data_IF_198101065339
#
_entry.id   IF_198101065339
#
_cell.length_a   1.000
_cell.length_b   1.000
_cell.length_c   1.000
_cell.angle_alpha   90.00
_cell.angle_beta   90.00
_cell.angle_gamma   90.00
#
_symmetry.space_group_name_H-M   'P 1'
#
loop_
_entity.id
_entity.type
_entity.pdbx_description
1 polymer ?
#
# COMPACT_ATOMS: atom_id res chain seq x y z
N UNK A 1 -11.21 -1.81 -25.25
CA UNK A 1 -10.51 -3.38 -24.38
C UNK A 1 -11.05 -3.44 -22.88
N UNK A 2 -12.18 -4.61 -23.19
CA UNK A 2 -12.43 -5.29 -21.91
C UNK A 2 -10.88 -6.05 -21.23
N UNK A 3 -10.66 -5.20 -20.14
CA UNK A 3 -9.80 -5.34 -19.40
C UNK A 3 -10.51 -6.71 -18.51
N UNK A 4 -10.33 -8.44 -19.23
CA UNK A 4 -10.36 -9.57 -18.80
C UNK A 4 -10.05 -9.49 -17.30
N UNK A 5 -11.22 -9.99 -16.69
CA UNK A 5 -10.85 -9.65 -15.03
C UNK A 5 -9.92 -10.89 -14.07
N UNK A 6 -8.55 -10.33 -14.85
CA UNK A 6 -7.67 -11.36 -14.44
C UNK A 6 -7.11 -11.55 -13.15
N UNK A 7 -7.57 -12.48 -11.48
CA UNK A 7 -6.97 -11.78 -10.22
C UNK A 7 -5.37 -12.14 -10.25
N UNK A 8 -4.81 -11.25 -10.44
CA UNK A 8 -3.24 -11.09 -10.20
C UNK A 8 -3.20 -11.55 -9.03
N UNK A 9 -3.81 -11.65 -7.60
CA UNK A 9 -3.49 -11.81 -6.65
C UNK A 9 -2.98 -13.10 -5.88
N UNK A 10 -3.23 -13.62 -6.90
CA UNK A 10 -2.87 -15.95 -6.42
C UNK A 10 -1.72 -16.16 -7.66
N UNK A 11 -1.50 -15.13 -8.21
CA UNK A 11 -0.22 -15.15 -9.44
C UNK A 11 0.64 -16.24 -9.17
N UNK A 12 0.83 -17.43 -9.22
CA UNK A 12 1.83 -18.21 -8.73
C UNK A 12 3.73 -17.73 -10.09
N UNK A 13 4.45 -18.04 -10.14
CA UNK A 13 5.78 -17.98 -10.81
C UNK A 13 5.43 -18.34 -12.10
N UNK A 14 4.32 -19.51 -12.28
CA UNK A 14 3.64 -19.24 -13.49
C UNK A 14 3.23 -18.15 -14.04
N UNK A 15 2.13 -17.30 -13.57
CA UNK A 15 1.62 -16.00 -13.84
C UNK A 15 2.65 -14.54 -14.17
N UNK A 16 3.99 -14.50 -13.07
CA UNK A 16 4.77 -13.73 -13.10
C UNK A 16 5.35 -13.38 -14.67
N UNK A 17 5.46 -14.58 -15.59
CA UNK A 17 5.38 -14.22 -17.27
C UNK A 17 4.14 -13.82 -17.66
N UNK A 18 3.18 -14.36 -17.48
CA UNK A 18 2.18 -13.89 -18.03
C UNK A 18 1.71 -12.38 -18.21
N UNK A 19 1.90 -12.11 -16.94
CA UNK A 19 2.01 -10.64 -16.24
C UNK A 19 2.63 -9.93 -17.25
N UNK A 20 3.94 -9.74 -17.46
CA UNK A 20 4.85 -9.74 -17.84
C UNK A 20 4.82 -9.46 -19.57
N UNK A 21 4.35 -10.60 -20.05
CA UNK A 21 3.94 -10.71 -21.92
C UNK A 21 2.94 -9.58 -21.68
N UNK A 22 2.01 -9.71 -20.98
CA UNK A 22 0.68 -9.12 -21.75
C UNK A 22 0.57 -7.48 -21.31
N UNK A 23 1.63 -6.91 -21.44
CA UNK A 23 1.79 -5.14 -20.94
C UNK A 23 0.71 -4.51 -20.50
N UNK A 24 0.43 -4.42 -19.30
CA UNK A 24 -0.79 -4.46 -18.69
C UNK A 24 -0.23 -2.31 -18.82
N UNK A 25 -1.11 -1.83 -18.21
CA UNK A 25 -1.16 0.08 -18.11
C UNK A 25 -1.23 0.20 -17.10
N UNK A 26 -0.84 -0.47 -16.23
CA UNK A 26 -0.57 0.16 -14.47
C UNK A 26 0.47 0.76 -14.02
N UNK A 27 0.17 2.26 -13.72
CA UNK A 27 0.84 3.10 -13.41
C UNK A 27 1.14 3.34 -11.78
N UNK A 28 0.93 2.48 -11.36
CA UNK A 28 1.94 2.63 -9.73
C UNK A 28 0.79 1.62 -8.55
N UNK A 29 1.20 1.72 -7.25
CA UNK A 29 0.83 1.28 -6.24
C UNK A 29 0.22 2.46 -5.67
N UNK A 30 -0.85 2.65 -4.80
CA UNK A 30 -1.52 3.78 -3.90
C UNK A 30 -1.63 3.10 -2.86
N UNK A 31 -1.31 3.55 -1.78
CA UNK A 31 -1.66 3.40 -0.39
C UNK A 31 -2.21 4.16 0.93
N UNK A 32 -3.16 4.06 1.30
CA UNK A 32 -3.88 4.53 2.27
C UNK A 32 -3.79 4.14 3.46
N UNK A 33 -3.42 4.61 4.53
CA UNK A 33 -2.73 4.38 6.15
C UNK A 33 -3.98 5.20 6.89
N UNK A 34 -4.93 4.82 8.03
CA UNK A 34 -5.13 5.65 8.83
C UNK A 34 -6.13 4.36 10.02
N UNK A 35 -6.44 4.54 11.51
CA UNK A 35 -6.59 3.99 12.29
C UNK A 35 -7.86 3.46 12.07
N UNK A 36 -9.05 3.66 10.88
CA UNK A 36 -10.35 2.89 10.47
C UNK A 36 -9.95 2.30 9.49
N UNK A 37 -9.11 2.47 8.52
CA UNK A 37 -8.52 1.68 7.17
C UNK A 37 -7.35 1.56 6.98
N UNK A 38 -7.03 0.42 6.06
CA UNK A 38 -5.71 0.31 5.64
C UNK A 38 -5.97 -0.39 4.10
N UNK A 39 -5.37 0.33 3.19
CA UNK A 39 -5.38 -0.21 1.54
C UNK A 39 -4.38 0.06 1.14
N UNK A 40 -4.36 -0.85 -0.05
CA UNK A 40 -3.17 -0.93 -0.84
C UNK A 40 -4.07 -1.36 -2.15
N UNK A 41 -4.09 -0.28 -3.35
CA UNK A 41 -4.86 -0.71 -4.56
C UNK A 41 -3.59 -0.57 -5.59
N UNK A 42 -3.81 -1.03 -7.23
CA UNK A 42 -3.43 -0.87 -7.80
C UNK A 42 -4.04 -0.16 -8.76
N UNK A 43 -3.20 0.97 -9.16
CA UNK A 43 -4.02 2.00 -10.35
C UNK A 43 -3.59 1.22 -11.73
N UNK A 44 -5.18 1.66 -12.65
CA UNK A 44 -4.78 1.36 -14.11
C UNK A 44 -4.57 3.21 -14.81
N UNK A 45 -4.86 2.88 -15.93
CA UNK A 45 -5.16 4.34 -16.81
C UNK A 45 -6.28 4.77 -16.44
N UNK A 46 -5.90 5.83 -16.68
CA UNK A 46 -6.35 7.19 -15.64
C UNK A 46 -6.80 7.05 -14.08
N UNK A 47 -6.01 6.43 -13.56
CA UNK A 47 -5.70 6.56 -12.44
C UNK A 47 -7.15 5.52 -11.58
N UNK A 48 -7.77 4.57 -12.30
CA UNK A 48 -8.68 3.82 -11.71
C UNK A 48 -8.23 2.64 -10.49
N UNK A 49 -9.25 2.05 -9.98
CA UNK A 49 -8.66 1.53 -9.05
C UNK A 49 -8.61 -0.18 -9.62
N UNK A 50 -7.86 -0.99 -9.87
CA UNK A 50 -8.02 -1.98 -10.50
C UNK A 50 -8.13 -3.22 -9.62
N UNK A 51 -7.29 -3.70 -8.60
CA UNK A 51 -7.28 -4.20 -7.54
C UNK A 51 -6.49 -3.67 -6.26
N UNK A 52 -7.91 -4.01 -5.03
CA UNK A 52 -7.74 -3.41 -4.04
C UNK A 52 -7.41 -4.47 -2.63
N UNK A 53 -6.70 -4.35 -1.65
CA UNK A 53 -6.42 -4.90 -0.45
C UNK A 53 -6.83 -4.40 0.94
N UNK A 54 -7.22 -4.45 1.47
CA UNK A 54 -7.65 -3.78 2.84
C UNK A 54 -7.25 -4.85 4.19
N UNK A 55 -6.32 -4.23 5.39
CA UNK A 55 -6.48 -4.75 6.40
C UNK A 55 -7.42 -4.20 7.07
N UNK A 56 -7.62 -5.71 8.02
CA UNK A 56 -8.99 -5.60 8.96
C UNK A 56 -8.90 -5.95 10.23
N UNK A 57 -8.26 -5.33 11.34
CA UNK A 57 -8.36 -5.56 12.51
C UNK A 57 -9.30 -6.46 13.35
N UNK A 58 -10.50 -5.63 12.86
CA UNK A 58 -11.86 -5.61 13.59
C UNK A 58 -12.55 -7.25 13.24
N UNK A 59 -12.28 -7.71 12.28
CA UNK A 59 -12.82 -8.78 11.45
C UNK A 59 -11.95 -10.16 11.82
N UNK A 60 -10.73 -9.52 12.84
CA UNK A 60 -9.58 -10.85 12.97
C UNK A 60 -10.44 -11.62 13.72
N UNK A 61 -11.45 -11.98 15.23
CA UNK A 61 -12.04 -13.28 15.21
C UNK A 61 -12.92 -13.65 14.09
N UNK A 62 -12.97 -13.34 12.97
CA UNK A 62 -14.32 -13.62 12.22
C UNK A 62 -13.94 -15.47 11.88
N UNK A 63 -15.30 -16.15 11.35
CA UNK A 63 -15.14 -17.13 11.09
C UNK A 63 -15.49 -17.52 9.49
N UNK A 64 -15.92 -16.70 9.03
CA UNK A 64 -15.63 -16.58 7.69
C UNK A 64 -14.86 -16.11 6.94
N UNK A 65 -13.80 -17.24 6.70
CA UNK A 65 -12.41 -16.42 6.06
C UNK A 65 -12.25 -17.95 5.30
N UNK A 66 -11.05 -17.56 4.19
CA UNK A 66 -10.14 -18.68 3.85
C UNK A 66 -8.60 -18.26 3.92
N UNK A 67 -7.91 -18.85 3.81
CA UNK A 67 -6.79 -18.29 3.71
C UNK A 67 -5.83 -18.69 2.15
N UNK A 68 -5.88 -17.37 1.71
CA UNK A 68 -5.32 -17.40 0.81
C UNK A 68 -3.40 -16.78 1.16
N UNK A 69 -2.66 -17.23 -0.16
CA UNK A 69 -0.77 -17.57 -0.26
C UNK A 69 -0.47 -16.35 -0.89
N UNK A 70 -0.16 -15.45 -0.18
CA UNK A 70 0.60 -14.25 -1.06
C UNK A 70 2.30 -14.26 0.00
N UNK A 71 2.84 -14.32 -1.75
CA UNK A 71 4.75 -14.42 -1.34
C UNK A 71 4.84 -15.53 -0.31
N UNK A 72 4.62 -16.35 -0.43
CA UNK A 72 4.54 -17.52 0.49
C UNK A 72 3.93 -17.61 2.09
N UNK A 73 3.10 -16.37 2.14
CA UNK A 73 2.57 -16.47 3.37
C UNK A 73 1.11 -16.79 3.39
N UNK A 74 0.91 -17.80 4.21
CA UNK A 74 -0.83 -17.58 4.73
C UNK A 74 -1.63 -16.65 5.11
N UNK A 75 -2.50 -15.94 4.66
CA UNK A 75 -3.16 -14.66 5.12
C UNK A 75 -4.54 -15.06 5.24
N UNK A 76 -5.08 -14.76 6.56
CA UNK A 76 -7.01 -14.84 6.24
C UNK A 76 -7.48 -13.46 5.76
N UNK A 77 -8.10 -14.05 4.84
CA UNK A 77 -8.55 -13.65 3.72
C UNK A 77 -10.28 -13.84 4.35
N UNK A 78 -11.35 -12.16 3.99
CA UNK A 78 -12.61 -12.16 4.40
C UNK A 78 -13.15 -12.85 3.51
N UNK A 79 -13.81 -13.59 3.51
CA UNK A 79 -15.29 -14.15 1.77
C UNK A 79 -15.91 -12.79 2.22
N UNK A 80 -16.15 -12.27 1.33
CA UNK A 80 -17.11 -10.92 1.07
C UNK A 80 -17.32 -11.03 -0.21
N UNK A 81 -18.77 -10.46 -1.10
CA UNK A 81 -19.29 -11.11 -1.78
C UNK A 81 -18.62 -10.11 -3.23
N UNK A 82 -17.98 -9.35 -3.16
CA UNK A 82 -17.29 -8.63 -3.84
C UNK A 82 -15.96 -9.01 -4.28
N UNK A 83 -15.53 -9.48 -5.22
CA UNK A 83 -13.98 -10.08 -6.10
C UNK A 83 -13.43 -8.77 -6.53
N UNK A 84 -13.75 -7.65 -6.45
CA UNK A 84 -12.35 -6.42 -6.55
C UNK A 84 -11.45 -6.14 -5.26
N UNK A 85 -11.98 -6.54 -4.27
CA UNK A 85 -11.57 -5.96 -3.08
C UNK A 85 -11.02 -7.36 -2.12
N UNK A 86 -10.06 -7.68 -1.45
CA UNK A 86 -9.62 -8.58 -1.18
C UNK A 86 -9.63 -7.96 0.47
N UNK A 87 -9.87 -8.33 1.60
CA UNK A 87 -10.17 -8.13 2.85
C UNK A 87 -9.33 -9.05 3.68
N UNK A 88 -8.42 -8.65 4.41
CA UNK A 88 -6.95 -9.50 5.20
C UNK A 88 -7.65 -9.35 6.60
N UNK A 89 -7.87 -10.21 7.40
CA UNK A 89 -8.15 -10.20 8.98
C UNK A 89 -6.50 -10.47 9.32
N UNK A 90 -6.79 -9.26 10.47
CA UNK A 90 -5.37 -9.18 10.53
C UNK A 90 -4.62 -8.51 12.11
N UNK A 91 -3.82 -9.16 12.65
CA UNK A 91 -3.50 -8.32 13.99
C UNK A 91 -1.80 -7.54 13.72
N UNK A 92 -1.00 -7.75 12.48
CA UNK A 92 0.10 -7.06 12.49
C UNK A 92 0.19 -6.75 11.33
N UNK A 93 -1.14 -5.34 10.68
CA UNK A 93 -1.27 -5.11 9.13
C UNK A 93 0.12 -4.15 8.64
N UNK A 94 0.85 -4.07 9.44
CA UNK A 94 2.49 -3.36 8.84
C UNK A 94 2.92 -4.26 8.04
N UNK A 95 3.09 -5.78 8.47
CA UNK A 95 3.91 -6.49 8.37
C UNK A 95 2.57 -7.33 7.27
N UNK A 96 1.67 -7.70 6.89
CA UNK A 96 0.87 -7.82 6.16
C UNK A 96 0.50 -7.04 5.11
N UNK A 97 0.19 -5.75 5.06
CA UNK A 97 0.18 -4.74 4.14
C UNK A 97 1.70 -4.89 3.31
N UNK A 98 3.03 -4.80 4.27
CA UNK A 98 4.37 -5.12 3.33
C UNK A 98 4.35 -5.82 2.32
N UNK A 99 4.07 -6.84 3.02
CA UNK A 99 3.87 -8.77 2.01
C UNK A 99 3.18 -8.07 0.87
N UNK A 100 2.08 -7.68 0.80
CA UNK A 100 1.12 -7.45 -0.24
C UNK A 100 2.00 -6.52 -0.94
N UNK A 101 2.17 -5.20 -0.45
CA UNK A 101 3.07 -4.09 -1.62
C UNK A 101 4.43 -5.11 -2.18
N UNK A 102 4.92 -4.99 -1.60
CA UNK A 102 6.26 -6.24 -2.13
C UNK A 102 5.73 -7.43 -3.27
N UNK A 103 4.76 -7.75 -2.83
CA UNK A 103 4.05 -8.61 -3.89
C UNK A 103 3.81 -8.02 -5.14
N UNK A 104 3.00 -7.04 -5.36
CA UNK A 104 2.71 -5.84 -6.19
C UNK A 104 3.66 -5.60 -6.83
N UNK A 105 4.59 -4.84 -6.01
CA UNK A 105 6.06 -4.49 -7.18
C UNK A 105 6.83 -5.36 -7.51
N UNK A 106 6.49 -6.81 -7.33
CA UNK A 106 7.52 -8.10 -7.85
C UNK A 106 6.73 -8.65 -8.95
N UNK A 107 5.62 -8.51 -9.11
CA UNK A 107 4.68 -9.01 -10.44
C UNK A 107 4.56 -7.80 -11.39
N UNK A 108 3.93 -6.84 -10.48
CA UNK A 108 3.45 -5.55 -11.84
C UNK A 108 4.68 -4.66 -12.16
N UNK A 109 6.12 -4.84 -11.39
CA UNK A 109 7.33 -3.85 -12.01
C UNK A 109 6.56 -2.42 -11.62
N UNK A 110 5.94 -2.06 -11.00
CA UNK A 110 5.41 -0.17 -10.60
C UNK A 110 5.31 -0.12 -9.84
N UNK A 111 5.78 0.90 -9.32
CA UNK A 111 6.25 2.22 -7.96
C UNK A 111 5.36 2.28 -7.06
N UNK A 112 5.15 2.79 -6.10
CA UNK A 112 4.34 3.37 -5.03
C UNK A 112 4.45 4.42 -5.74
N UNK A 113 3.20 5.06 -6.29
CA UNK A 113 2.49 6.40 -6.98
C UNK A 113 2.46 7.59 -5.57
N UNK A 114 1.02 6.89 -5.02
CA UNK A 114 0.68 7.81 -3.52
C UNK A 114 0.23 6.97 -2.22
N UNK A 115 1.20 7.91 -1.40
CA UNK A 115 0.66 7.60 0.22
C UNK A 115 -0.22 8.51 0.57
N UNK A 116 -1.19 7.89 1.20
CA UNK A 116 -1.94 8.48 2.16
C UNK A 116 -1.83 8.10 3.30
N UNK A 117 -1.61 8.83 4.78
CA UNK A 117 -0.48 8.37 5.59
C UNK A 117 -1.60 9.34 7.05
N UNK A 118 -2.21 8.80 7.98
CA UNK A 118 -2.66 9.16 8.69
C UNK A 118 -2.38 8.49 10.37
N UNK A 119 -1.35 9.39 10.91
CA UNK A 119 -0.76 9.04 12.06
C UNK A 119 -1.74 8.93 13.21
N UNK A 120 -2.84 9.65 13.22
CA UNK A 120 -3.67 9.94 14.21
C UNK A 120 -4.32 8.88 14.94
N UNK A 121 -4.03 8.83 15.91
CA UNK A 121 -4.80 7.22 16.47
C UNK A 121 -4.39 5.63 16.12
N UNK A 122 -2.79 6.45 15.38
CA UNK A 122 -1.65 4.71 15.41
C UNK A 122 -0.35 5.31 16.59
N UNK A 123 -0.41 4.50 17.25
CA UNK A 123 0.81 4.90 18.57
C UNK A 123 2.07 4.13 17.58
N UNK A 124 2.42 3.04 16.73
CA UNK A 124 3.35 2.26 16.18
C UNK A 124 3.48 2.93 15.09
N UNK A 125 3.38 4.11 14.71
CA UNK A 125 3.15 4.94 13.21
C UNK A 125 4.61 4.56 12.19
N UNK A 126 5.74 4.50 12.96
CA UNK A 126 7.00 4.09 12.52
C UNK A 126 7.34 2.40 11.63
N UNK A 127 6.29 1.49 12.14
CA UNK A 127 6.67 0.72 11.60
C UNK A 127 5.90 0.46 10.75
N UNK A 128 5.23 1.14 9.83
CA UNK A 128 4.21 1.37 8.52
C UNK A 128 5.20 2.13 7.41
N UNK A 129 6.81 2.55 7.99
CA UNK A 129 7.33 3.63 6.71
C UNK A 129 8.47 2.60 5.66
N UNK A 130 8.72 0.99 6.02
CA UNK A 130 9.14 -0.25 5.70
C UNK A 130 8.26 -0.61 4.27
N UNK A 131 7.04 -0.13 4.62
CA UNK A 131 5.86 -0.62 3.35
C UNK A 131 6.02 0.69 1.95
N UNK A 132 6.45 2.20 2.80
CA UNK A 132 6.52 2.89 1.56
C UNK A 132 7.62 3.95 1.84
N UNK A 133 9.46 3.52 2.00
CA UNK A 133 10.11 4.22 2.11
C UNK A 133 10.37 5.18 0.71
N UNK A 134 9.77 4.91 -0.22
CA UNK A 134 9.69 5.56 -1.48
C UNK A 134 8.06 5.90 -2.32
N UNK A 135 8.11 6.66 -2.46
CA UNK A 135 6.78 7.37 -3.38
C UNK A 135 7.13 8.46 -4.01
N UNK A 136 6.12 8.99 -5.11
CA UNK A 136 6.10 10.25 -5.78
C UNK A 136 5.04 11.00 -5.10
N UNK A 137 4.40 10.87 -4.56
CA UNK A 137 3.05 11.37 -3.71
C UNK A 137 3.18 10.87 -2.27
N UNK A 138 3.42 12.21 -1.28
CA UNK A 138 3.17 11.70 0.37
C UNK A 138 1.72 12.73 0.76
N UNK A 139 1.19 12.20 1.03
CA UNK A 139 0.28 13.01 2.24
C UNK A 139 0.27 12.81 3.76
N UNK A 140 0.73 13.42 4.46
CA UNK A 140 1.11 12.71 5.64
C UNK A 140 0.13 13.66 6.66
N UNK A 141 -0.99 13.17 7.27
CA UNK A 141 -1.48 13.91 8.56
C UNK A 141 -1.14 13.37 9.79
N UNK A 142 -0.36 14.49 10.49
CA UNK A 142 0.23 14.23 11.42
C UNK A 142 0.15 15.57 12.63
N UNK A 143 -0.78 15.64 13.50
CA UNK A 143 -1.50 16.50 14.01
C UNK A 143 -1.06 16.46 15.37
N UNK A 144 -0.60 15.27 16.02
CA UNK A 144 -0.76 14.90 17.35
C UNK A 144 0.88 14.44 17.40
N UNK A 145 1.66 14.30 16.48
CA UNK A 145 3.29 13.77 16.50
C UNK A 145 3.59 15.35 16.73
N UNK A 146 5.41 14.93 17.73
CA UNK A 146 5.91 16.46 17.98
C UNK A 146 6.84 16.58 16.70
N UNK A 147 8.11 17.62 16.84
CA UNK A 147 8.77 18.10 15.16
C UNK A 147 9.45 16.95 15.15
N UNK A 148 10.29 16.33 16.33
CA UNK A 148 11.25 15.77 16.25
C UNK A 148 10.63 14.37 15.73
N UNK A 149 9.48 13.70 15.95
CA UNK A 149 8.47 12.38 14.93
C UNK A 149 8.60 12.71 13.97
N UNK A 150 8.13 14.13 13.10
CA UNK A 150 8.33 14.14 12.19
C UNK A 150 9.02 14.36 11.37
N UNK A 151 10.62 15.03 11.91
CA UNK A 151 11.86 14.90 11.59
C UNK A 151 12.14 13.45 11.03
N UNK A 152 12.17 12.53 12.18
CA UNK A 152 12.62 11.02 12.41
C UNK A 152 11.49 10.60 11.02
N UNK A 153 10.61 10.78 10.61
CA UNK A 153 9.45 10.42 9.49
C UNK A 153 10.35 10.72 8.27
N UNK A 154 10.66 12.08 7.82
CA UNK A 154 11.04 13.14 7.00
C UNK A 154 12.55 12.06 6.56
N UNK A 155 13.17 12.08 7.21
CA UNK A 155 14.37 11.16 6.74
C UNK A 155 14.63 9.61 6.70
N UNK A 156 13.07 9.15 6.87
CA UNK A 156 13.42 7.70 6.76
C UNK A 156 12.63 7.74 5.17
N UNK A 157 11.75 8.87 4.57
CA UNK A 157 11.28 8.75 3.20
C UNK A 157 11.63 9.58 2.24
N UNK A 158 11.86 8.87 0.60
CA UNK A 158 12.13 9.19 -0.20
C UNK A 158 10.72 9.80 -0.81
N UNK A 159 10.42 11.44 -1.18
CA UNK A 159 9.43 11.87 -1.41
C UNK A 159 9.62 12.36 -3.23
N UNK A 160 9.27 11.85 -4.36
CA UNK A 160 10.25 12.16 -5.82
C UNK A 160 9.11 13.40 -6.13
N UNK A 161 7.86 14.13 -6.08
CA UNK A 161 7.48 14.95 -6.36
C UNK A 161 6.37 15.67 -5.61
N UNK A 162 5.71 15.13 -4.57
CA UNK A 162 5.03 16.05 -4.03
C UNK A 162 4.55 15.75 -2.53
N UNK A 163 5.30 16.50 -1.05
CA UNK A 163 5.27 15.80 0.36
C UNK A 163 3.30 17.50 0.50
N UNK A 164 2.85 16.37 1.37
CA UNK A 164 1.68 17.49 1.99
C UNK A 164 1.45 16.80 3.37
N UNK A 165 2.13 18.30 4.02
CA UNK A 165 2.03 17.83 5.90
C UNK A 165 1.03 18.66 6.13
N UNK A 166 -0.34 17.91 7.22
CA UNK A 166 -1.07 18.46 7.26
C UNK A 166 -2.14 19.21 6.31
N UNK A 167 -2.34 19.02 5.22
CA UNK A 167 -2.84 19.81 3.98
C UNK A 167 -1.64 20.68 3.66
N UNK A 168 -1.12 21.11 3.96
CA UNK A 168 -0.05 22.12 3.15
C UNK A 168 0.93 21.07 2.74
N UNK A 169 1.50 21.42 1.86
CA UNK A 169 2.65 21.43 0.78
C UNK A 169 3.98 21.89 1.41
N UNK A 170 4.86 21.02 1.46
CA UNK A 170 6.02 21.31 2.18
C UNK A 170 6.65 21.92 0.88
N UNK A 171 7.52 22.95 0.81
CA UNK A 171 8.26 23.20 -0.35
C UNK A 171 9.58 22.19 0.01
N UNK A 172 9.86 21.71 -1.21
CA UNK A 172 11.27 21.11 -1.35
C UNK A 172 12.31 22.29 -1.39
N UNK A 173 12.89 22.32 -0.05
CA UNK A 173 13.84 23.32 0.33
C UNK A 173 15.50 22.31 0.41
N UNK A 174 15.78 22.09 -0.30
CA UNK A 174 17.09 21.57 -0.25
C UNK A 174 17.28 20.43 0.21
N UNK A 175 17.18 19.17 0.36
CA UNK A 175 17.55 18.25 0.56
C UNK A 175 18.17 17.49 -0.97
N UNK A 176 19.75 17.88 -0.46
CA UNK A 176 20.59 17.13 -1.34
C UNK A 176 20.87 15.78 -0.54
N UNK A 177 20.67 14.36 -0.68
CA UNK A 177 20.66 13.67 -0.10
C UNK A 177 22.09 13.36 -0.78
N UNK A 178 23.19 13.03 -0.14
CA UNK A 178 24.64 12.88 -0.56
C UNK A 178 24.70 11.39 -1.37
N UNK A 179 25.19 11.33 -2.51
CA UNK A 179 25.51 10.06 -3.11
C UNK A 179 25.88 8.73 -2.71
#
# INVERSE_FOLDING_TARGET
>A
MKFSRFDFSLCSKRCKRLVQVTRHNFIGISIEINYLVQLVWVRGPGGKECLTWAGDQLSWSTKNYEYTKIDGRHMKTIIRASRKSRWIATQTPEIDLKVIVDHCKEIFRIPIHDVEFNTDRIENFMEYIPIFSECSTMYLQARNLSEEDIEAFKDQITVEYKFYLNNKRIKRNKFYWNK
#
